data_IF_954446309781
#
_entry.id   IF_954446309781
#
_cell.length_a   1.000
_cell.length_b   1.000
_cell.length_c   1.000
_cell.angle_alpha   90.00
_cell.angle_beta   90.00
_cell.angle_gamma   90.00
#
_symmetry.space_group_name_H-M   'P 1'
#
loop_
_entity.id
_entity.type
_entity.pdbx_description
1 polymer ?
#
# COMPACT_ATOMS: atom_id res chain seq x y z
N UNK A 1 1.81 -12.67 -8.14
CA UNK A 1 2.32 -10.95 -8.19
C UNK A 1 3.04 -10.98 -6.97
N UNK A 2 3.73 -9.36 -7.35
CA UNK A 2 4.75 -9.20 -6.01
C UNK A 2 4.54 -8.11 -5.47
N UNK A 3 4.30 -7.97 -3.88
CA UNK A 3 3.17 -7.13 -3.03
C UNK A 3 4.58 -6.26 -2.72
N UNK A 4 4.33 -5.10 -2.55
CA UNK A 4 5.32 -4.15 -1.89
C UNK A 4 4.20 -3.36 -0.26
N UNK A 5 4.93 -4.01 0.91
CA UNK A 5 4.23 -3.59 1.96
C UNK A 5 5.31 -2.59 2.54
N UNK A 6 4.48 -1.36 2.93
CA UNK A 6 5.14 -0.36 3.54
C UNK A 6 4.79 0.14 4.54
N UNK A 7 5.66 -0.07 5.60
CA UNK A 7 5.24 0.81 6.92
C UNK A 7 6.54 0.68 7.62
N UNK A 8 6.44 1.34 9.04
CA UNK A 8 7.37 2.31 9.29
C UNK A 8 7.42 0.96 10.79
N UNK A 9 5.93 0.39 10.98
CA UNK A 9 6.39 -0.86 11.91
C UNK A 9 6.35 -2.08 11.69
N UNK A 10 7.48 -2.87 12.18
CA UNK A 10 7.55 -3.94 11.31
C UNK A 10 6.60 -5.18 12.17
N UNK A 11 5.93 -4.80 12.77
CA UNK A 11 4.89 -5.20 13.63
C UNK A 11 3.33 -5.59 12.68
N UNK A 12 3.59 -4.29 12.33
CA UNK A 12 2.12 -3.59 11.04
C UNK A 12 2.32 -4.34 10.01
N UNK A 13 3.87 -4.26 9.49
CA UNK A 13 3.99 -4.76 8.01
C UNK A 13 3.63 -6.41 8.21
N UNK A 14 3.66 -7.08 9.59
CA UNK A 14 3.17 -8.60 9.30
C UNK A 14 2.07 -8.85 9.86
N UNK A 15 1.37 -7.98 10.01
CA UNK A 15 -0.27 -8.36 10.64
C UNK A 15 -0.49 -7.92 8.92
N UNK A 16 -0.24 -6.62 8.34
CA UNK A 16 -1.07 -6.66 6.89
C UNK A 16 -0.72 -7.90 6.01
N UNK A 17 0.65 -8.37 5.55
CA UNK A 17 1.42 -9.36 4.87
C UNK A 17 0.02 -10.88 5.37
N UNK A 18 -0.10 -11.15 6.91
CA UNK A 18 -1.00 -11.65 7.32
C UNK A 18 -1.98 -11.70 6.56
N UNK A 19 -2.77 -10.92 6.67
CA UNK A 19 -4.20 -10.15 6.77
C UNK A 19 -4.34 -10.30 5.02
N UNK A 20 -3.57 -9.93 4.28
CA UNK A 20 -3.89 -10.07 3.02
C UNK A 20 -3.70 -11.51 2.51
N UNK A 21 -2.78 -12.34 2.74
CA UNK A 21 -2.64 -13.75 2.43
C UNK A 21 -4.00 -14.33 2.74
N UNK A 22 -4.64 -14.02 3.83
CA UNK A 22 -6.01 -14.58 4.32
C UNK A 22 -6.65 -14.08 3.48
N UNK A 23 -6.54 -12.78 3.20
CA UNK A 23 -7.85 -12.17 2.45
C UNK A 23 -7.91 -12.80 0.19
N UNK A 24 -6.92 -12.94 0.06
CA UNK A 24 -6.58 -13.31 -1.16
C UNK A 24 -5.24 -13.68 -2.02
N UNK A 25 -4.36 -12.85 -1.19
CA UNK A 25 -3.14 -13.02 -1.61
C UNK A 25 -2.02 -13.99 -1.43
N UNK A 26 -2.76 -15.11 -0.82
CA UNK A 26 -1.82 -16.25 -0.38
C UNK A 26 -0.88 -16.92 -1.80
N UNK A 27 -0.22 -17.38 -1.18
CA UNK A 27 1.36 -17.83 -2.77
C UNK A 27 2.34 -16.75 -3.48
N UNK A 28 1.02 -15.29 -2.89
CA UNK A 28 2.35 -14.43 -3.66
C UNK A 28 3.58 -13.93 -3.20
N UNK A 29 4.41 -13.17 -3.85
CA UNK A 29 5.67 -13.05 -3.40
C UNK A 29 5.39 -11.29 -2.16
N UNK A 30 5.51 -11.26 -1.12
CA UNK A 30 6.05 -9.71 -0.63
C UNK A 30 7.22 -9.61 -0.26
N UNK A 31 7.00 -8.29 -0.33
CA UNK A 31 8.63 -7.56 0.01
C UNK A 31 8.23 -5.81 0.52
N UNK A 32 9.35 -5.78 1.56
CA UNK A 32 8.74 -4.92 2.59
C UNK A 32 9.84 -3.57 2.48
N UNK A 33 9.10 -2.67 2.70
CA UNK A 33 10.20 -0.97 3.01
C UNK A 33 9.69 -0.24 4.56
N UNK A 34 10.47 0.56 4.99
CA UNK A 34 10.07 1.22 6.15
C UNK A 34 9.67 2.49 6.17
N UNK A 35 9.70 3.09 4.98
CA UNK A 35 8.95 4.12 4.54
C UNK A 35 8.85 4.46 3.20
N UNK A 36 8.63 5.78 2.77
CA UNK A 36 8.29 6.47 1.51
C UNK A 36 9.14 6.23 0.56
N UNK A 37 10.14 6.70 1.10
CA UNK A 37 11.75 6.47 0.20
C UNK A 37 12.32 5.36 -0.13
N UNK A 38 12.82 4.19 1.25
CA UNK A 38 12.62 2.80 0.97
C UNK A 38 11.99 2.02 -0.11
N UNK A 39 10.50 2.73 0.11
CA UNK A 39 9.39 2.31 -0.55
C UNK A 39 9.94 2.73 -2.06
N UNK A 40 10.00 3.47 -2.25
CA UNK A 40 10.50 4.15 -4.17
C UNK A 40 11.42 3.58 -4.17
N UNK A 41 12.52 3.61 -3.68
CA UNK A 41 13.52 2.60 -4.41
C UNK A 41 13.65 1.14 -4.64
N UNK A 42 12.63 0.38 -3.86
CA UNK A 42 12.15 -0.71 -4.00
C UNK A 42 11.05 -0.94 -5.24
N UNK A 43 10.48 -0.05 -5.39
CA UNK A 43 9.37 0.30 -6.62
C UNK A 43 10.69 0.04 -7.90
N UNK A 44 11.22 0.76 -7.86
CA UNK A 44 12.57 1.46 -9.13
C UNK A 44 13.33 0.29 -9.60
N UNK A 45 13.69 -1.14 -8.23
CA UNK A 45 14.26 -2.08 -8.26
C UNK A 45 13.61 -3.31 -8.48
N UNK A 46 12.85 -3.61 -7.88
CA UNK A 46 12.16 -4.80 -7.97
C UNK A 46 10.50 -5.08 -8.57
N UNK A 47 10.49 -3.79 -9.44
CA UNK A 47 8.94 -3.58 -9.50
C UNK A 47 8.02 -4.77 -9.40
N UNK A 48 7.09 -4.25 -8.12
CA UNK A 48 6.09 -4.85 -7.20
C UNK A 48 4.53 -4.49 -8.15
N UNK A 49 3.71 -5.35 -8.44
CA UNK A 49 2.25 -5.42 -8.85
C UNK A 49 1.80 -4.58 -8.12
N UNK A 50 1.69 -4.78 -6.89
CA UNK A 50 0.41 -3.98 -6.13
C UNK A 50 1.53 -3.39 -5.13
N UNK A 51 1.21 -2.41 -3.96
CA UNK A 51 1.58 -1.59 -3.02
C UNK A 51 0.69 -1.36 -2.17
N UNK A 52 1.00 -1.54 -0.86
CA UNK A 52 0.28 -1.64 0.48
C UNK A 52 0.77 -0.55 1.10
N UNK A 53 0.52 0.52 1.30
CA UNK A 53 1.29 1.55 2.24
C UNK A 53 0.47 2.22 3.22
N UNK A 54 1.02 2.37 4.32
CA UNK A 54 0.38 3.40 5.39
C UNK A 54 0.97 4.95 4.77
N UNK A 55 0.16 5.85 5.19
CA UNK A 55 0.14 7.22 4.72
C UNK A 55 1.14 7.85 5.86
N UNK A 56 1.38 7.56 7.00
CA UNK A 56 2.40 8.64 7.79
C UNK A 56 3.44 7.40 8.16
N UNK A 57 4.45 8.57 7.56
CA UNK A 57 5.79 7.45 7.75
C UNK A 57 6.77 8.40 7.70
N UNK A 58 8.11 8.00 8.42
CA UNK A 58 9.27 9.14 8.22
C UNK A 58 9.70 9.05 6.94
N UNK A 59 10.80 10.40 7.30
CA UNK A 59 11.21 10.79 5.64
C UNK A 59 10.42 10.93 4.57
N UNK A 60 9.55 10.07 4.28
CA UNK A 60 8.76 10.23 3.06
C UNK A 60 7.25 9.52 3.36
N UNK A 61 6.09 10.40 3.12
CA UNK A 61 5.23 9.84 3.21
C UNK A 61 4.35 8.44 2.42
N UNK A 62 3.19 8.21 2.41
CA UNK A 62 3.21 7.23 1.44
C UNK A 62 2.14 7.45 0.40
N UNK A 63 1.70 8.88 0.63
CA UNK A 63 1.25 9.94 -0.19
C UNK A 63 2.25 10.74 -1.38
N UNK A 64 3.65 11.22 -0.82
CA UNK A 64 4.33 11.47 -1.26
C UNK A 64 5.06 10.82 -2.41
N UNK A 65 5.25 9.48 -1.78
CA UNK A 65 5.83 8.28 -2.53
C UNK A 65 5.00 8.14 -3.66
N UNK A 66 3.80 7.93 -4.04
CA UNK A 66 2.76 7.51 -4.72
C UNK A 66 2.65 8.62 -5.96
N UNK A 67 2.63 9.94 -5.55
CA UNK A 67 3.22 11.21 -6.20
C UNK A 67 4.03 11.05 -6.78
N UNK A 68 5.28 11.03 -5.88
CA UNK A 68 6.71 10.24 -7.15
C UNK A 68 6.81 9.65 -8.09
N UNK A 69 6.52 8.50 -8.05
CA UNK A 69 5.77 7.27 -8.88
C UNK A 69 5.27 8.01 -10.00
N UNK A 70 3.93 8.36 -9.47
CA UNK A 70 3.22 9.08 -10.87
C UNK A 70 4.32 10.23 -11.56
N UNK A 71 5.20 10.51 -11.30
CA UNK A 71 5.78 11.97 -11.83
C UNK A 71 6.85 11.25 -12.67
N UNK A 72 7.48 9.84 -12.19
CA UNK A 72 8.25 8.74 -13.12
C UNK A 72 8.01 7.75 -14.04
N UNK A 73 6.45 7.91 -14.29
CA UNK A 73 5.57 7.05 -15.39
C UNK A 73 5.28 5.95 -14.96
N UNK A 74 5.89 5.46 -13.30
CA UNK A 74 5.58 4.33 -13.23
C UNK A 74 4.25 3.56 -12.87
N UNK A 75 3.86 3.06 -13.59
CA UNK A 75 2.22 2.48 -13.73
C UNK A 75 2.09 1.05 -12.67
N UNK A 76 1.80 1.21 -11.18
CA UNK A 76 1.52 -0.06 -10.75
C UNK A 76 0.15 0.04 -9.59
N UNK A 77 -0.40 -0.68 -9.35
CA UNK A 77 -1.92 -0.70 -8.18
C UNK A 77 -1.51 -0.29 -7.21
N UNK A 78 -1.92 0.54 -6.35
CA UNK A 78 -2.02 1.36 -5.06
C UNK A 78 -2.66 0.99 -3.88
N UNK A 79 -2.73 0.98 -2.54
CA UNK A 79 -3.43 0.92 -1.87
C UNK A 79 -3.11 1.59 -0.57
N UNK A 80 -3.70 2.41 -0.07
CA UNK A 80 -3.52 2.66 1.63
C UNK A 80 -3.85 1.67 2.35
N UNK A 81 -3.22 1.24 3.69
CA UNK A 81 -3.41 1.23 4.77
C UNK A 81 -3.47 1.70 6.00
N UNK A 82 -4.28 2.70 6.67
CA UNK A 82 -4.10 3.63 7.42
C UNK A 82 -5.04 3.70 8.65
N UNK A 83 -4.08 4.36 9.48
CA UNK A 83 -5.16 4.54 11.06
C UNK A 83 -6.29 5.89 10.41
N UNK A 84 -5.41 7.09 9.70
CA UNK A 84 -6.70 7.74 9.44
C UNK A 84 -6.79 7.91 8.06
N UNK A 85 -8.23 8.30 7.90
CA UNK A 85 -9.08 8.42 6.55
C UNK A 85 -9.73 9.43 6.50
N UNK A 86 -9.60 11.03 6.75
CA UNK A 86 -10.37 11.60 6.40
C UNK A 86 -10.87 12.07 5.11
N UNK A 87 -12.13 12.90 4.46
CA UNK A 87 -12.35 12.83 3.02
C UNK A 87 -11.86 13.77 2.62
N UNK A 88 -10.89 14.44 2.73
CA UNK A 88 -9.57 15.53 2.15
C UNK A 88 -8.43 13.93 2.09
N UNK A 89 -8.01 13.62 2.65
CA UNK A 89 -7.10 12.23 2.47
C UNK A 89 -8.09 11.31 1.46
N UNK A 90 -8.41 10.48 1.45
CA UNK A 90 -9.21 9.76 0.55
C UNK A 90 -9.54 10.53 -0.92
N UNK A 91 -9.71 11.80 -0.95
CA UNK A 91 -9.86 12.43 -2.02
C UNK A 91 -8.27 12.74 -2.75
N UNK A 92 -7.52 13.36 -2.20
CA UNK A 92 -6.00 13.36 -2.18
C UNK A 92 -5.65 12.03 -2.96
N UNK A 93 -5.76 11.26 -2.31
CA UNK A 93 -5.48 9.59 -2.89
C UNK A 93 -5.89 9.10 -4.08
N UNK A 94 -7.48 9.55 -3.85
CA UNK A 94 -8.04 8.58 -5.65
C UNK A 94 -7.43 9.95 -6.65
N UNK A 95 -7.20 10.87 -6.34
CA UNK A 95 -6.55 12.44 -7.40
C UNK A 95 -5.19 11.71 -7.61
N UNK A 96 -4.38 10.57 -6.98
CA UNK A 96 -3.13 10.41 -7.41
C UNK A 96 -3.38 8.90 -7.97
N UNK A 97 -4.12 8.26 -7.57
CA UNK A 97 -4.84 6.79 -8.70
C UNK A 97 -4.42 5.50 -7.82
N UNK A 98 -4.34 6.35 -6.03
CA UNK A 98 -4.97 5.11 -4.93
C UNK A 98 -6.35 4.17 -6.02
N UNK A 99 -6.54 2.83 -5.58
CA UNK A 99 -7.73 2.11 -5.67
C UNK A 99 -8.18 2.03 -4.64
N UNK A 100 -8.22 2.39 -3.66
CA UNK A 100 -8.60 2.15 -2.27
C UNK A 100 -7.99 2.87 -0.49
N UNK A 101 -8.00 3.18 0.43
CA UNK A 101 -7.73 3.74 1.56
C UNK A 101 -8.79 2.64 2.70
N UNK A 102 -7.63 1.86 2.99
CA UNK A 102 -8.45 0.83 4.35
C UNK A 102 -7.52 0.82 5.79
N UNK A 103 -9.20 1.72 6.11
CA UNK A 103 -8.75 2.18 7.80
C UNK A 103 -8.63 0.88 8.71
N UNK A 104 -7.13 1.45 9.92
CA UNK A 104 -6.81 0.73 10.68
C UNK A 104 -7.89 0.58 11.53
N UNK A 105 -8.33 -0.21 12.71
CA UNK A 105 -8.07 -1.68 12.70
C UNK A 105 -8.90 -1.79 11.13
N UNK A 106 -8.50 -3.48 10.45
CA UNK A 106 -9.39 -3.84 9.91
C UNK A 106 -9.26 -5.06 9.80
N UNK A 107 -10.38 -5.99 9.10
CA UNK A 107 -11.13 -7.61 9.28
C UNK A 107 -10.86 -7.89 8.30
N UNK A 108 -10.21 -9.14 8.05
CA UNK A 108 -9.91 -9.93 6.96
C UNK A 108 -10.94 -10.00 5.78
N UNK A 109 -12.32 -9.90 5.68
CA UNK A 109 -13.53 -9.66 4.85
C UNK A 109 -13.46 -7.94 4.49
N UNK A 110 -13.10 -6.72 5.52
CA UNK A 110 -13.03 -5.68 4.53
C UNK A 110 -11.47 -5.85 4.21
N UNK A 111 -10.77 -6.45 4.40
CA UNK A 111 -9.41 -6.31 3.69
C UNK A 111 -9.38 -6.23 2.22
N UNK A 112 -10.33 -8.20 2.22
CA UNK A 112 -10.45 -8.25 0.86
C UNK A 112 -11.74 -7.62 0.10
N UNK A 113 -12.35 -7.15 0.94
CA UNK A 113 -13.19 -6.22 0.12
C UNK A 113 -12.87 -4.89 -0.95
N UNK A 114 -11.46 -4.36 -0.52
CA UNK A 114 -10.53 -3.85 -0.75
C UNK A 114 -9.90 -3.72 -1.87
N UNK A 115 -8.99 -5.59 -1.85
CA UNK A 115 -8.63 -6.34 -2.82
C UNK A 115 -9.26 -6.38 -4.09
N UNK A 116 -11.17 -6.79 -4.06
CA UNK A 116 -11.28 -6.69 -5.31
C UNK A 116 -11.39 -5.36 -6.46
N UNK A 117 -11.11 -4.29 -6.03
CA UNK A 117 -11.25 -3.69 -7.25
C UNK A 117 -9.34 -4.21 -7.62
N UNK A 118 -8.46 -4.47 -6.59
CA UNK A 118 -7.22 -4.73 -7.12
C UNK A 118 -7.14 -6.09 -8.29
N UNK A 119 -7.90 -7.16 -7.88
CA UNK A 119 -7.83 -8.59 -8.61
C UNK A 119 -8.61 -8.76 -9.66
N UNK A 120 -9.76 -7.80 -9.85
CA UNK A 120 -10.30 -7.62 -11.21
C UNK A 120 -10.00 -7.40 -12.21
#
# INVERSE_FOLDING_TARGET
MKVLVVDDSMAMRMIVIKTAKKAGLSGEKFIQATDGAEGLIAIREQKPDLILSDWNMPNMTGIEMLEAINEEGIKVKFGFVTTEGTTEMRLRARKAGALFLLAKPFTVESFEQALWVVLD
#
